data_IF_088851993240
#
_entry.id   IF_088851993240
#
_cell.length_a   1.000
_cell.length_b   1.000
_cell.length_c   1.000
_cell.angle_alpha   90.00
_cell.angle_beta   90.00
_cell.angle_gamma   90.00
#
_symmetry.space_group_name_H-M   'P 1'
#
loop_
_entity.id
_entity.type
_entity.pdbx_description
1 polymer ?
#
# COMPACT_ATOMS: atom_id res chain seq x y z
N UNK A 1 -33.92 -2.08 12.08
CA UNK A 1 -31.87 -2.83 12.02
C UNK A 1 -31.46 -1.32 12.07
N UNK A 2 -30.84 -1.52 13.49
CA UNK A 2 -29.82 -0.02 13.87
C UNK A 2 -29.11 0.59 12.84
N UNK A 3 -28.94 1.89 12.65
CA UNK A 3 -28.31 2.66 11.42
C UNK A 3 -26.46 2.69 11.68
N UNK A 4 -26.45 3.04 13.27
CA UNK A 4 -24.99 2.69 13.97
C UNK A 4 -24.43 1.26 13.49
N UNK A 5 -24.92 0.34 13.21
CA UNK A 5 -24.49 -0.61 13.33
C UNK A 5 -24.12 -1.02 11.59
N UNK A 6 -24.87 -1.04 10.72
CA UNK A 6 -24.44 -0.57 9.40
C UNK A 6 -23.45 0.01 8.54
N UNK A 7 -23.91 1.61 9.62
CA UNK A 7 -22.61 2.48 8.93
C UNK A 7 -20.89 1.90 9.63
N UNK A 8 -21.10 1.10 10.92
CA UNK A 8 -20.18 0.69 11.41
C UNK A 8 -19.51 -0.27 10.13
N UNK A 9 -19.92 -1.21 9.85
CA UNK A 9 -19.47 -1.82 8.88
C UNK A 9 -19.34 -2.06 7.32
N UNK A 10 -19.81 -0.57 6.98
CA UNK A 10 -19.71 0.17 5.79
C UNK A 10 -18.32 0.71 5.77
N UNK A 11 -18.42 1.30 6.84
CA UNK A 11 -16.66 2.30 7.23
C UNK A 11 -15.51 1.11 7.15
N UNK A 12 -15.82 -0.25 7.88
CA UNK A 12 -14.57 -1.43 7.62
C UNK A 12 -14.64 -1.90 6.30
N UNK A 13 -15.57 -2.05 5.39
CA UNK A 13 -15.54 -2.07 4.10
C UNK A 13 -15.07 -1.61 3.16
N UNK A 14 -15.22 -0.28 3.46
CA UNK A 14 -14.71 0.99 2.69
C UNK A 14 -12.90 0.94 2.31
N UNK A 15 -12.60 0.78 3.75
CA UNK A 15 -10.77 0.62 4.55
C UNK A 15 -10.69 -0.61 4.02
N UNK A 16 -11.33 -1.76 4.01
CA UNK A 16 -10.67 -3.23 3.39
C UNK A 16 -10.88 -2.74 1.62
N UNK A 17 -11.77 -2.08 0.76
CA UNK A 17 -11.74 -2.03 -0.83
C UNK A 17 -10.70 -0.72 -0.78
N UNK A 18 -10.31 0.23 0.17
CA UNK A 18 -9.22 0.81 0.14
C UNK A 18 -8.14 0.46 -0.27
N UNK A 19 -7.85 -0.44 1.26
CA UNK A 19 -6.20 -1.01 1.03
C UNK A 19 -6.18 -2.10 -0.41
N UNK A 20 -7.26 -2.73 -0.54
CA UNK A 20 -7.24 -3.47 -1.90
C UNK A 20 -7.06 -3.15 -2.79
N UNK A 21 -7.29 -1.76 -3.28
CA UNK A 21 -6.83 -0.89 -4.27
C UNK A 21 -5.22 -0.33 -4.02
N UNK A 22 -5.04 -0.11 -2.70
CA UNK A 22 -3.94 0.09 -2.73
C UNK A 22 -2.84 -0.83 -3.17
N UNK A 23 -2.99 -1.93 -3.02
CA UNK A 23 -2.45 -3.29 -3.77
C UNK A 23 -2.12 -3.31 -4.86
N UNK A 24 -3.51 -3.30 -5.55
CA UNK A 24 -3.62 -3.60 -7.35
C UNK A 24 -3.29 -2.39 -8.02
N UNK A 25 -3.18 -1.21 -6.98
CA UNK A 25 -3.21 -0.04 -7.88
C UNK A 25 -1.18 0.20 -8.11
N UNK A 26 -0.59 -0.06 -6.75
CA UNK A 26 0.88 -0.11 -6.69
C UNK A 26 1.45 -1.13 -7.58
N UNK A 27 0.77 -2.27 -7.53
CA UNK A 27 1.59 -3.46 -8.96
C UNK A 27 1.26 -2.97 -10.20
N UNK A 28 0.29 -2.64 -10.77
CA UNK A 28 -0.09 -2.24 -11.90
C UNK A 28 0.65 -0.87 -11.84
N UNK A 29 1.09 -0.18 -11.09
CA UNK A 29 2.02 1.11 -11.13
C UNK A 29 1.16 2.57 -11.81
N UNK A 30 -0.04 2.47 -11.32
CA UNK A 30 -1.05 3.38 -11.80
C UNK A 30 -1.12 4.53 -10.29
N UNK A 31 0.13 4.99 -10.92
CA UNK A 31 0.78 6.75 -9.76
C UNK A 31 -0.68 7.95 -9.79
N UNK A 32 -1.47 7.78 -10.76
CA UNK A 32 -2.37 8.88 -10.64
C UNK A 32 -3.45 8.62 -9.71
N UNK A 33 -4.14 7.07 -9.72
CA UNK A 33 -4.91 6.65 -8.86
C UNK A 33 -4.16 6.61 -7.74
N UNK A 34 -3.07 5.89 -7.65
CA UNK A 34 -2.28 5.65 -6.22
C UNK A 34 -2.51 6.96 -5.46
N UNK A 35 -1.82 8.07 -6.02
CA UNK A 35 -2.33 9.49 -4.89
C UNK A 35 -3.45 9.41 -4.56
N UNK A 36 -4.35 9.23 -4.95
CA UNK A 36 -5.70 9.77 -4.61
C UNK A 36 -5.88 8.46 -3.32
N UNK A 37 -5.39 7.62 -2.85
CA UNK A 37 -5.78 6.85 -1.59
C UNK A 37 -5.52 7.35 -0.38
N UNK A 38 -4.26 8.76 -0.60
CA UNK A 38 -3.54 9.12 0.52
C UNK A 38 -4.13 10.61 0.73
N UNK A 39 -4.51 10.95 1.83
CA UNK A 39 -4.06 12.92 2.67
C UNK A 39 -3.46 12.84 1.92
N UNK A 40 -3.57 14.28 1.71
CA UNK A 40 -2.59 15.17 1.59
C UNK A 40 -1.44 15.20 2.55
N UNK A 41 -1.77 15.68 4.13
CA UNK A 41 -0.71 15.56 4.72
C UNK A 41 -0.39 13.93 5.99
N UNK A 42 -0.22 13.18 4.50
CA UNK A 42 0.27 11.99 4.70
C UNK A 42 1.29 11.24 5.75
N UNK A 43 1.75 10.34 6.51
CA UNK A 43 3.14 10.12 6.99
C UNK A 43 3.36 9.01 6.45
N UNK A 44 4.90 8.73 6.40
CA UNK A 44 4.79 7.28 6.10
C UNK A 44 6.29 6.77 6.85
N UNK A 45 6.14 5.50 7.25
CA UNK A 45 7.20 5.09 8.36
C UNK A 45 7.82 4.55 7.31
N UNK A 46 9.16 4.13 7.57
CA UNK A 46 9.59 2.74 7.08
C UNK A 46 11.11 2.12 7.71
N UNK A 47 10.49 0.92 8.63
CA UNK A 47 11.34 0.04 9.91
C UNK A 47 11.95 1.32 10.75
N UNK A 48 11.53 2.62 11.28
CA UNK A 48 11.85 2.98 12.06
C UNK A 48 10.94 4.51 12.88
N UNK A 49 10.96 4.79 13.57
CA UNK A 49 9.93 5.89 14.57
C UNK A 49 10.09 7.57 13.82
N UNK A 50 11.33 7.73 12.58
CA UNK A 50 10.87 8.79 12.31
C UNK A 50 10.60 8.69 10.87
N UNK A 51 9.70 9.93 10.87
CA UNK A 51 9.34 9.73 9.15
C UNK A 51 10.01 9.99 8.09
N UNK A 52 9.96 8.67 6.92
CA UNK A 52 10.41 9.07 5.97
C UNK A 52 9.87 10.13 4.79
N UNK A 53 9.09 10.36 4.99
CA UNK A 53 8.62 10.88 4.10
C UNK A 53 6.69 12.16 4.88
N UNK A 54 6.44 13.49 4.30
CA UNK A 54 5.44 13.74 5.01
C UNK A 54 4.29 14.36 4.51
N UNK A 55 3.98 14.11 3.06
CA UNK A 55 2.83 14.48 2.28
C UNK A 55 2.65 13.27 1.01
N UNK A 56 1.29 13.33 0.97
CA UNK A 56 0.73 12.37 -0.27
C UNK A 56 1.54 12.48 -1.78
N UNK A 57 1.83 13.22 -2.19
CA UNK A 57 2.85 13.79 -3.51
C UNK A 57 4.85 13.18 -2.95
N UNK A 58 4.82 13.64 -1.72
CA UNK A 58 6.75 12.79 -1.66
C UNK A 58 6.27 11.64 -1.64
N UNK A 59 5.63 10.58 -1.13
CA UNK A 59 5.30 9.64 -0.72
C UNK A 59 5.13 8.50 -1.89
N UNK A 60 4.05 9.25 -3.04
CA UNK A 60 4.07 8.96 -4.34
C UNK A 60 5.36 9.03 -5.27
N UNK A 61 6.10 9.64 -5.05
CA UNK A 61 7.45 10.20 -5.63
C UNK A 61 8.38 9.10 -5.39
N UNK A 62 8.41 9.06 -4.06
CA UNK A 62 9.43 8.02 -3.40
C UNK A 62 9.10 6.36 -4.18
N UNK A 63 7.82 5.98 -3.89
CA UNK A 63 7.53 4.69 -4.44
C UNK A 63 7.47 4.61 -5.77
N UNK A 64 7.07 5.36 -6.79
CA UNK A 64 7.59 5.34 -8.04
C UNK A 64 8.63 5.62 -8.43
N UNK A 65 9.71 6.36 -8.24
CA UNK A 65 11.12 5.84 -8.20
C UNK A 65 11.84 4.56 -7.58
N UNK A 66 11.36 4.20 -6.24
CA UNK A 66 12.00 2.76 -6.10
C UNK A 66 11.44 1.88 -6.72
N UNK A 67 10.48 1.58 -6.95
CA UNK A 67 9.92 0.86 -7.83
C UNK A 67 9.52 0.45 -9.64
N UNK A 68 10.03 1.84 -10.18
CA UNK A 68 10.25 2.05 -11.85
C UNK A 68 10.06 0.79 -12.54
N UNK A 69 11.46 -0.19 -12.14
CA UNK A 69 11.63 -1.01 -13.14
C UNK A 69 11.39 -2.64 -12.42
N UNK A 70 10.51 -2.62 -11.35
CA UNK A 70 10.41 -3.59 -10.62
C UNK A 70 9.11 -4.43 -10.63
N UNK A 71 9.19 -5.16 -10.91
CA UNK A 71 7.25 -6.09 -10.84
C UNK A 71 7.45 -6.62 -9.60
N UNK A 72 6.32 -6.25 -9.20
CA UNK A 72 6.14 -6.08 -7.47
C UNK A 72 4.87 -7.08 -7.40
N UNK A 73 4.46 -7.61 -5.80
CA UNK A 73 3.35 -8.27 -5.92
C UNK A 73 3.01 -7.99 -4.33
N UNK A 74 2.20 -7.28 -4.03
CA UNK A 74 1.86 -7.08 -2.74
C UNK A 74 0.47 -7.61 -2.28
N UNK A 75 0.44 -8.30 -0.86
CA UNK A 75 -0.73 -8.75 -0.46
C UNK A 75 -0.95 -8.22 0.89
N UNK A 76 -2.16 -8.50 1.38
CA UNK A 76 -2.74 -8.01 2.89
C UNK A 76 -3.36 -9.09 2.76
N UNK A 77 -3.66 -9.73 4.54
CA UNK A 77 -4.32 -10.36 5.07
C UNK A 77 -4.95 -9.93 6.23
N UNK A 78 -6.22 -10.38 6.12
CA UNK A 78 -6.83 -10.86 7.93
C UNK A 78 -6.59 -9.85 8.00
N UNK A 79 -7.19 -8.44 8.23
CA UNK A 79 -7.04 -7.06 8.53
C UNK A 79 -7.54 -7.06 9.98
N UNK A 80 -6.92 -6.53 11.06
CA UNK A 80 -7.60 -5.90 12.09
C UNK A 80 -7.93 -4.45 12.23
N UNK A 81 -9.52 -4.22 11.98
CA UNK A 81 -10.09 -2.96 11.53
C UNK A 81 -10.62 -2.36 13.51
N UNK A 82 -10.04 -0.96 13.95
CA UNK A 82 -10.64 -0.57 14.73
C UNK A 82 -11.14 0.76 14.24
N UNK A 83 -11.98 1.39 14.63
CA UNK A 83 -13.10 2.61 14.23
C UNK A 83 -13.08 3.42 15.31
N UNK A 84 -12.47 4.55 15.17
CA UNK A 84 -12.18 5.66 16.18
C UNK A 84 -13.15 6.41 16.64
N UNK A 85 -13.55 6.89 15.53
CA UNK A 85 -14.14 7.90 15.24
C UNK A 85 -15.39 7.23 14.12
N UNK A 86 -16.57 8.67 13.67
CA UNK A 86 -17.28 8.38 12.96
C UNK A 86 -16.48 8.35 11.32
N UNK A 87 -15.35 9.18 11.39
CA UNK A 87 -14.30 9.60 10.25
C UNK A 87 -13.15 9.17 10.57
N UNK A 88 -12.42 8.57 11.38
CA UNK A 88 -11.10 8.17 11.71
C UNK A 88 -11.20 6.21 12.32
N UNK A 89 -10.10 5.72 11.71
CA UNK A 89 -10.00 4.42 12.34
C UNK A 89 -8.27 4.38 12.05
N UNK A 90 -8.21 2.52 12.84
CA UNK A 90 -6.90 2.31 12.34
C UNK A 90 -6.47 0.70 12.02
N UNK A 91 -5.65 0.40 11.03
CA UNK A 91 -5.85 -1.23 10.46
C UNK A 91 -4.83 -1.94 10.79
N UNK A 92 -4.32 -2.72 11.02
CA UNK A 92 -3.34 -3.92 11.04
C UNK A 92 -3.19 -4.45 9.62
N UNK A 93 -2.46 -4.49 9.02
CA UNK A 93 -2.10 -5.57 7.95
C UNK A 93 -1.31 -6.33 8.03
N UNK A 94 -1.32 -7.97 8.17
CA UNK A 94 -0.36 -8.57 7.83
C UNK A 94 -0.15 -8.71 6.45
N UNK A 95 1.17 -8.42 5.97
CA UNK A 95 1.79 -8.62 4.62
C UNK A 95 2.84 -9.53 4.42
N UNK A 96 2.57 -9.96 2.84
CA UNK A 96 3.46 -9.92 1.60
C UNK A 96 3.88 -9.38 0.64
N UNK A 97 5.63 -9.46 0.61
CA UNK A 97 5.80 -8.61 -0.68
C UNK A 97 6.69 -9.53 -1.25
N UNK A 98 6.37 -9.70 -2.85
CA UNK A 98 7.39 -10.06 -3.85
C UNK A 98 7.71 -8.93 -4.06
N UNK A 99 9.39 -8.50 -3.91
CA UNK A 99 9.94 -7.86 -5.28
C UNK A 99 11.08 -8.13 -5.82
N UNK A 100 10.54 -7.91 -7.58
CA UNK A 100 11.70 -8.34 -8.70
C UNK A 100 11.95 -7.63 -9.27
N UNK A 101 13.23 -6.87 -9.20
CA UNK A 101 14.14 -6.12 -10.13
C UNK A 101 15.59 -6.70 -10.75
N UNK A 102 15.24 -6.89 -12.12
CA UNK A 102 16.63 -8.10 -12.38
C UNK A 102 17.53 -6.20 -13.10
N UNK A 103 16.89 -5.36 -13.41
CA UNK A 103 17.90 -4.22 -13.89
C UNK A 103 18.94 -3.84 -13.06
N UNK A 104 18.23 -3.98 -11.71
CA UNK A 104 19.33 -3.89 -10.31
C UNK A 104 20.00 -4.73 -9.67
N UNK A 105 19.78 -6.16 -10.21
CA UNK A 105 19.87 -7.45 -9.28
C UNK A 105 19.35 -7.78 -8.13
N UNK A 106 18.41 -7.07 -7.81
CA UNK A 106 17.73 -7.22 -7.00
C UNK A 106 16.35 -8.19 -6.92
N UNK A 107 16.48 -9.11 -5.89
CA UNK A 107 15.00 -9.77 -5.62
C UNK A 107 14.94 -10.27 -5.02
N UNK A 108 13.60 -10.18 -3.63
CA UNK A 108 13.42 -10.05 -2.03
C UNK A 108 11.94 -10.70 -2.09
N UNK A 109 11.47 -11.66 -0.75
CA UNK A 109 10.49 -11.71 -0.08
C UNK A 109 10.32 -11.50 0.99
N UNK A 110 9.65 -9.87 1.58
CA UNK A 110 9.15 -9.75 2.78
C UNK A 110 7.66 -9.98 3.54
N UNK A 111 7.73 -10.41 4.61
CA UNK A 111 6.78 -10.49 5.93
C UNK A 111 7.04 -9.66 6.93
N UNK A 112 5.91 -9.09 6.97
CA UNK A 112 6.07 -8.00 8.56
C UNK A 112 4.18 -7.53 8.05
N UNK A 113 3.80 -5.86 8.55
CA UNK A 113 2.79 -5.64 8.84
C UNK A 113 2.72 -4.64 8.75
N UNK A 114 1.79 -3.62 7.53
CA UNK A 114 1.19 -2.25 7.76
C UNK A 114 0.70 -2.24 9.02
N UNK A 115 0.86 -0.72 9.55
CA UNK A 115 0.11 -0.15 10.32
C UNK A 115 -0.37 0.96 9.96
N UNK A 116 -1.68 1.01 10.29
CA UNK A 116 -1.94 2.50 9.56
C UNK A 116 -3.11 3.53 10.45
N UNK A 117 -3.28 4.66 9.89
CA UNK A 117 -4.13 5.55 10.46
C UNK A 117 -5.07 5.76 9.05
N UNK A 118 -6.08 5.93 8.98
CA UNK A 118 -7.14 6.39 8.68
C UNK A 118 -8.68 7.69 8.66
N UNK A 119 -8.20 8.41 7.82
CA UNK A 119 -9.70 9.41 7.84
C UNK A 119 -10.17 9.55 6.50
N UNK A 120 -11.64 9.97 7.01
CA UNK A 120 -12.60 10.01 6.11
C UNK A 120 -12.52 11.73 5.57
N UNK A 121 -12.50 12.12 4.50
CA UNK A 121 -12.57 13.55 4.24
C UNK A 121 -13.86 13.82 4.31
N UNK A 122 -14.06 15.56 3.59
CA UNK A 122 -15.27 15.86 3.65
C UNK A 122 -16.08 15.41 2.52
N UNK A 123 -15.50 14.70 1.58
CA UNK A 123 -16.03 14.25 0.39
C UNK A 123 -16.68 13.17 0.73
N UNK A 124 -16.95 12.19 2.36
CA UNK A 124 -16.74 10.82 2.17
C UNK A 124 -16.39 10.24 1.88
N UNK A 125 -14.34 10.32 1.73
CA UNK A 125 -14.16 9.53 0.94
C UNK A 125 -12.91 8.63 1.77
N UNK A 126 -12.77 7.62 2.80
CA UNK A 126 -11.89 7.36 3.80
C UNK A 126 -10.11 7.51 2.65
N UNK A 127 -9.41 7.92 3.26
CA UNK A 127 -8.26 7.72 2.52
C UNK A 127 -6.93 7.34 3.61
N UNK A 128 -5.73 6.99 3.54
CA UNK A 128 -4.37 6.49 4.07
C UNK A 128 -3.71 7.75 4.65
N UNK A 129 -3.83 8.21 6.16
CA UNK A 129 -3.48 9.23 6.09
C UNK A 129 -1.82 8.88 7.29
N UNK A 130 -1.85 7.53 7.88
CA UNK A 130 -0.44 7.29 8.47
C UNK A 130 -0.52 5.79 7.67
N UNK A 131 0.69 5.70 6.98
CA UNK A 131 1.26 4.25 6.80
C UNK A 131 2.66 4.41 7.64
N UNK A 132 2.87 3.04 8.45
CA UNK A 132 4.13 2.19 9.02
C UNK A 132 4.17 0.87 8.57
N UNK A 133 5.27 1.12 7.42
CA UNK A 133 5.80 -0.56 7.43
C UNK A 133 6.87 -1.03 8.26
N UNK A 134 6.80 -2.45 8.59
CA UNK A 134 7.65 -2.72 9.34
C UNK A 134 7.69 -3.86 8.91
N UNK A 135 9.06 -4.76 8.36
CA UNK A 135 9.06 -6.50 8.76
C UNK A 135 9.88 -6.94 9.47
N UNK A 136 9.27 -8.18 9.22
CA UNK A 136 9.84 -9.32 10.44
C UNK A 136 10.57 -10.49 9.81
N UNK A 137 10.65 -10.30 8.35
CA UNK A 137 11.76 -11.48 7.37
C UNK A 137 11.56 -10.92 6.33
N UNK A 138 12.83 -10.94 5.68
CA UNK A 138 13.09 -10.36 4.38
C UNK A 138 13.78 -11.79 4.02
N UNK A 139 13.57 -12.35 2.81
CA UNK A 139 14.33 -13.60 2.04
C UNK A 139 14.77 -13.04 0.41
N UNK A 140 15.96 -12.93 0.68
CA UNK A 140 16.58 -12.49 -0.49
C UNK A 140 16.47 -13.74 -1.97
N UNK A 141 16.53 -13.62 -2.61
CA UNK A 141 15.88 -14.46 -4.36
C UNK A 141 16.34 -14.24 -5.18
N UNK A 142 16.63 -14.84 -6.11
CA UNK A 142 17.26 -14.95 -7.14
C UNK A 142 16.46 -14.24 -8.08
N UNK A 143 17.02 -12.90 -8.55
CA UNK A 143 16.41 -11.99 -9.61
C UNK A 143 15.52 -12.71 -11.00
N UNK A 144 14.45 -12.90 -11.39
CA UNK A 144 14.38 -12.91 -12.74
C UNK A 144 15.46 -12.91 -13.56
N UNK A 145 15.32 -13.42 -14.85
CA UNK A 145 16.43 -12.89 -15.93
C UNK A 145 15.33 -11.39 -16.19
N UNK A 146 15.65 -10.71 -16.63
CA UNK A 146 15.84 -9.81 -17.27
C UNK A 146 15.05 -9.91 -18.67
N UNK A 147 14.03 -9.76 -18.52
CA UNK A 147 12.90 -9.76 -20.16
C UNK A 147 14.06 -8.97 -21.27
N UNK A 148 14.41 -9.62 -21.98
CA UNK A 148 14.96 -8.68 -23.11
C UNK A 148 13.69 -9.22 -24.21
N UNK A 149 13.24 -7.58 -24.60
CA UNK A 149 12.53 -7.07 -25.22
C UNK A 149 12.38 -7.86 -26.42
N UNK A 150 11.31 -9.59 -26.66
CA UNK A 150 11.18 -9.76 -27.38
C UNK A 150 10.12 -8.95 -28.00
N UNK A 151 10.45 -8.61 -29.52
CA UNK A 151 9.62 -7.99 -30.12
C UNK A 151 8.38 -8.55 -30.40
N UNK A 152 6.99 -8.30 -29.91
CA UNK A 152 5.90 -9.39 -30.07
C UNK A 152 5.61 -9.93 -31.53
N UNK A 153 5.56 -10.90 -32.09
CA UNK A 153 5.03 -11.81 -32.77
C UNK A 153 3.81 -11.03 -33.28
N UNK A 154 3.72 -10.25 -35.09
CA UNK A 154 2.24 -10.27 -35.25
C UNK A 154 0.81 -10.47 -35.61
N UNK A 155 -0.07 -10.90 -34.37
CA UNK A 155 -1.05 -11.74 -34.56
C UNK A 155 -2.14 -11.06 -35.72
#
# INVERSE_FOLDING_TARGET
MSIAALERLEAIEAITALKARYFRLLDTKDWASFRALFTDDMVFYFESDAPKVRSGDEFVAFVRVRLATATTVHQGHMPEIELLSASTARGTWAMFDWVDDPDQNRAFQGFGHYRELYRRDADGTWRIAELRLSRIRVDEVEPSRAQTTSTPSPR
#
